data_IF_844378275267
#
_entry.id   IF_844378275267
#
_cell.length_a   1.000
_cell.length_b   1.000
_cell.length_c   1.000
_cell.angle_alpha   90.00
_cell.angle_beta   90.00
_cell.angle_gamma   90.00
#
_symmetry.space_group_name_H-M   'P 1'
#
loop_
_entity.id
_entity.type
_entity.pdbx_description
1 polymer ?
#
# COMPACT_ATOMS: atom_id res chain seq x y z
N UNK A 1 6.02 -43.01 -23.36
CA UNK A 1 4.99 -44.21 -22.85
C UNK A 1 3.99 -44.41 -23.77
N UNK A 2 3.12 -45.20 -24.06
CA UNK A 2 2.18 -44.96 -24.68
C UNK A 2 0.69 -44.81 -23.83
N UNK A 3 0.09 -43.98 -23.84
CA UNK A 3 -1.21 -43.30 -23.00
C UNK A 3 -2.51 -43.55 -23.79
N UNK A 4 -2.92 -44.38 -23.25
CA UNK A 4 -4.49 -44.81 -23.72
C UNK A 4 -5.62 -44.01 -23.24
N UNK A 5 -6.61 -44.67 -23.69
CA UNK A 5 -8.06 -43.87 -23.22
C UNK A 5 -9.23 -44.72 -23.76
N UNK A 6 -9.93 -44.87 -22.87
CA UNK A 6 -11.67 -45.45 -23.45
C UNK A 6 -12.28 -44.36 -23.79
N UNK A 7 -13.20 -44.94 -25.02
CA UNK A 7 -13.90 -44.47 -26.04
C UNK A 7 -15.31 -45.25 -25.79
N UNK A 8 -16.46 -44.53 -25.83
CA UNK A 8 -17.40 -45.18 -26.34
C UNK A 8 -17.34 -46.41 -27.66
N UNK A 9 -17.80 -47.64 -27.54
CA UNK A 9 -17.63 -48.45 -28.78
C UNK A 9 -18.90 -48.01 -29.55
N UNK A 10 -18.81 -47.90 -31.34
CA UNK A 10 -19.55 -47.56 -32.50
C UNK A 10 -20.40 -49.23 -32.94
N UNK A 11 -19.76 -50.43 -31.91
CA UNK A 11 -20.59 -51.50 -32.06
C UNK A 11 -20.56 -52.45 -31.05
N UNK A 12 -21.25 -51.94 -29.91
CA UNK A 12 -21.34 -52.37 -28.62
C UNK A 12 -21.69 -53.99 -28.61
N UNK A 13 -22.14 -54.53 -29.56
CA UNK A 13 -22.65 -55.66 -29.40
C UNK A 13 -21.85 -56.81 -29.89
N UNK A 14 -20.77 -56.36 -30.66
CA UNK A 14 -19.36 -57.49 -30.79
C UNK A 14 -18.11 -56.47 -29.79
N UNK A 15 -17.69 -55.35 -29.81
CA UNK A 15 -17.00 -55.09 -29.29
C UNK A 15 -16.81 -54.99 -27.80
N UNK A 16 -18.10 -54.57 -27.03
CA UNK A 16 -18.65 -54.51 -25.22
C UNK A 16 -18.54 -53.03 -25.46
N UNK A 17 -19.09 -51.99 -24.54
CA UNK A 17 -19.82 -50.77 -24.06
C UNK A 17 -18.47 -50.27 -24.43
N UNK A 18 -16.96 -50.15 -24.65
CA UNK A 18 -16.14 -49.36 -25.02
C UNK A 18 -15.17 -49.83 -25.29
N UNK A 19 -14.22 -49.16 -26.17
CA UNK A 19 -12.52 -49.51 -27.08
C UNK A 19 -11.40 -48.81 -26.17
N UNK A 20 -10.74 -49.42 -26.27
CA UNK A 20 -9.53 -48.83 -25.94
C UNK A 20 -8.58 -48.42 -27.30
N UNK A 21 -7.97 -46.94 -27.43
CA UNK A 21 -7.34 -46.30 -27.90
C UNK A 21 -6.05 -45.85 -27.72
N UNK A 22 -4.90 -45.66 -28.70
CA UNK A 22 -3.59 -44.59 -27.97
C UNK A 22 -4.26 -43.46 -28.08
N UNK A 23 -4.11 -42.22 -27.13
CA UNK A 23 -4.23 -40.91 -26.90
C UNK A 23 -4.03 -40.48 -28.13
N UNK A 24 -3.22 -40.73 -28.67
CA UNK A 24 -2.99 -39.91 -30.34
C UNK A 24 -3.74 -40.25 -30.96
N UNK A 25 -4.43 -41.17 -31.34
CA UNK A 25 -5.76 -41.16 -31.90
C UNK A 25 -6.62 -41.16 -31.89
N UNK A 26 -7.19 -40.19 -30.53
CA UNK A 26 -8.28 -39.57 -30.01
C UNK A 26 -8.68 -38.31 -30.96
N UNK A 27 -10.07 -38.35 -32.04
CA UNK A 27 -9.93 -37.35 -32.39
C UNK A 27 -11.56 -36.94 -31.99
N UNK A 28 -11.94 -35.85 -30.98
CA UNK A 28 -13.24 -35.64 -30.31
C UNK A 28 -14.62 -35.58 -31.38
N UNK A 29 -14.37 -35.29 -32.42
CA UNK A 29 -15.16 -35.13 -33.63
C UNK A 29 -15.93 -36.51 -34.19
N UNK A 30 -15.25 -37.55 -33.98
CA UNK A 30 -15.30 -39.14 -34.19
C UNK A 30 -15.82 -39.81 -33.12
N UNK A 31 -14.77 -39.57 -31.97
CA UNK A 31 -15.25 -40.41 -30.89
C UNK A 31 -15.44 -39.66 -29.16
N UNK A 32 -16.45 -40.30 -28.86
CA UNK A 32 -17.09 -39.81 -27.61
C UNK A 32 -16.45 -40.50 -26.75
N UNK A 33 -15.83 -40.37 -25.45
CA UNK A 33 -14.95 -40.40 -24.40
C UNK A 33 -16.14 -41.39 -23.57
N UNK A 34 -15.42 -42.74 -23.27
CA UNK A 34 -16.41 -43.88 -22.33
C UNK A 34 -15.93 -42.98 -21.05
N UNK A 35 -17.64 -42.29 -20.21
CA UNK A 35 -17.42 -42.00 -19.12
C UNK A 35 -17.66 -43.57 -18.19
N UNK A 36 -17.23 -44.02 -17.49
CA UNK A 36 -17.68 -44.94 -16.53
C UNK A 36 -17.54 -44.84 -15.13
N UNK A 37 -17.74 -43.82 -14.64
CA UNK A 37 -17.94 -43.11 -13.63
C UNK A 37 -16.47 -43.28 -12.64
N UNK A 38 -15.58 -43.67 -13.32
CA UNK A 38 -13.73 -43.62 -12.82
C UNK A 38 -14.05 -42.60 -13.96
N UNK A 39 -14.04 -41.66 -13.62
CA UNK A 39 -13.29 -40.06 -14.35
C UNK A 39 -11.80 -40.65 -14.02
N UNK A 40 -11.31 -40.97 -15.36
CA UNK A 40 -9.81 -40.89 -16.13
C UNK A 40 -9.60 -39.26 -16.28
N UNK A 41 -10.50 -38.40 -15.34
CA UNK A 41 -9.68 -36.89 -15.72
C UNK A 41 -8.90 -36.79 -14.27
N UNK A 42 -8.09 -36.91 -14.89
CA UNK A 42 -6.88 -35.33 -14.32
C UNK A 42 -6.46 -35.40 -12.95
N UNK A 43 -6.62 -36.70 -12.46
CA UNK A 43 -5.90 -36.25 -11.27
C UNK A 43 -5.02 -35.53 -10.68
N UNK A 44 -5.07 -33.84 -10.22
CA UNK A 44 -4.00 -33.06 -10.06
C UNK A 44 -2.47 -34.56 -9.71
N UNK A 45 -1.62 -34.37 -9.82
CA UNK A 45 -0.69 -35.31 -9.83
C UNK A 45 0.03 -35.07 -8.73
N UNK A 46 -0.20 -34.22 -7.35
CA UNK A 46 -0.16 -34.15 -6.18
C UNK A 46 -1.33 -33.63 -5.37
N UNK A 47 -2.31 -34.44 -4.76
CA UNK A 47 -3.09 -33.89 -3.69
C UNK A 47 -2.68 -33.82 -2.87
N UNK A 48 -2.25 -32.63 -1.90
CA UNK A 48 -2.06 -32.50 -0.40
C UNK A 48 -2.37 -33.16 0.60
N UNK A 49 -1.20 -33.87 1.16
CA UNK A 49 -1.12 -35.17 2.75
C UNK A 49 -1.99 -34.08 3.85
N UNK A 50 -2.47 -35.06 4.42
CA UNK A 50 -2.97 -33.85 5.80
C UNK A 50 -2.47 -33.37 5.96
N UNK A 51 -0.78 -34.13 6.52
CA UNK A 51 0.18 -33.25 6.91
C UNK A 51 0.57 -31.58 6.62
N UNK A 52 0.64 -31.70 5.19
CA UNK A 52 0.50 -30.80 4.54
C UNK A 52 -0.01 -29.70 4.80
N UNK A 53 -1.37 -30.54 4.37
CA UNK A 53 -2.50 -29.69 4.81
C UNK A 53 -2.53 -28.98 6.55
N UNK A 54 -2.26 -29.44 7.42
CA UNK A 54 -1.55 -28.99 8.96
C UNK A 54 -0.54 -28.07 8.89
N UNK A 55 0.61 -28.38 8.36
CA UNK A 55 1.31 -27.70 8.01
C UNK A 55 0.89 -26.32 7.08
N UNK A 56 0.70 -25.85 6.18
CA UNK A 56 -0.18 -24.81 5.99
C UNK A 56 -1.14 -24.09 6.64
N UNK A 57 -1.89 -24.76 7.34
CA UNK A 57 -3.08 -24.13 8.42
C UNK A 57 -2.01 -23.33 9.68
N UNK A 58 -1.02 -24.29 10.08
CA UNK A 58 -0.29 -23.28 11.22
C UNK A 58 1.10 -22.52 10.14
N UNK A 59 1.45 -22.66 9.24
CA UNK A 59 1.94 -21.18 8.36
C UNK A 59 0.73 -20.07 8.25
N UNK A 60 -0.28 -20.25 8.10
CA UNK A 60 -1.20 -19.70 8.14
C UNK A 60 -1.81 -18.49 8.85
N UNK A 61 -1.76 -19.35 10.05
CA UNK A 61 -1.99 -18.77 11.75
C UNK A 61 -0.54 -17.88 12.06
N UNK A 62 0.44 -18.77 11.66
CA UNK A 62 1.75 -17.86 12.36
C UNK A 62 1.70 -16.02 11.25
N UNK A 63 1.45 -16.36 10.19
CA UNK A 63 0.88 -14.64 9.05
C UNK A 63 -0.13 -14.35 9.85
N UNK A 64 -1.01 -14.70 10.26
CA UNK A 64 -2.16 -13.69 10.83
C UNK A 64 -1.88 -13.11 12.04
N UNK A 65 -0.93 -13.75 13.16
CA UNK A 65 -0.57 -12.97 13.89
C UNK A 65 0.42 -12.04 14.05
N UNK A 66 1.68 -12.22 12.79
CA UNK A 66 2.48 -11.10 12.13
C UNK A 66 1.67 -10.18 11.78
N UNK A 67 0.92 -10.27 10.81
CA UNK A 67 -0.01 -9.35 9.72
C UNK A 67 -1.15 -8.31 11.31
N UNK A 68 -1.41 -8.95 12.37
CA UNK A 68 -2.03 -8.14 13.38
C UNK A 68 -1.26 -7.66 14.31
N UNK A 69 0.29 -8.13 14.50
CA UNK A 69 1.35 -7.05 14.95
C UNK A 69 1.94 -6.10 14.23
N UNK A 70 1.67 -6.29 12.94
CA UNK A 70 1.71 -5.10 11.99
C UNK A 70 0.86 -4.56 11.91
N UNK A 71 -0.30 -4.39 12.10
CA UNK A 71 -1.58 -3.79 11.83
C UNK A 71 -1.37 -2.58 12.55
N UNK A 72 -0.91 -3.63 14.23
CA UNK A 72 -1.29 -2.57 15.38
C UNK A 72 0.13 -1.16 15.29
N UNK A 73 1.26 -1.89 14.91
CA UNK A 73 2.60 -1.18 14.77
C UNK A 73 2.15 0.30 13.77
N UNK A 74 1.79 0.05 12.66
CA UNK A 74 1.18 1.15 12.12
C UNK A 74 0.16 2.09 12.36
N UNK A 75 -0.78 1.53 13.26
CA UNK A 75 -2.13 2.15 13.95
C UNK A 75 -0.75 3.16 14.71
N UNK A 76 -0.11 2.73 16.02
CA UNK A 76 0.40 3.02 16.47
C UNK A 76 1.26 4.30 15.89
N UNK A 77 2.10 4.18 14.82
CA UNK A 77 2.80 5.02 14.15
C UNK A 77 2.02 6.45 13.55
N UNK A 78 1.29 5.60 13.16
CA UNK A 78 -0.03 7.20 12.80
C UNK A 78 -0.53 7.50 13.34
N UNK A 79 -0.97 7.40 15.00
CA UNK A 79 -1.47 8.18 16.24
C UNK A 79 -0.28 9.36 16.50
N UNK A 80 0.79 8.67 16.32
CA UNK A 80 2.27 9.26 16.86
C UNK A 80 2.68 10.13 16.00
N UNK A 81 2.16 10.02 14.25
CA UNK A 81 2.45 10.95 13.38
C UNK A 81 1.44 12.22 13.26
N UNK A 82 0.22 11.66 13.79
CA UNK A 82 -0.95 12.55 13.77
C UNK A 82 -0.66 13.83 14.76
N UNK A 83 -0.31 13.57 15.81
CA UNK A 83 0.21 13.89 17.40
C UNK A 83 1.39 15.28 17.03
N UNK A 84 2.55 14.46 16.15
CA UNK A 84 3.48 15.37 16.15
C UNK A 84 3.27 16.59 15.06
N UNK A 85 2.37 15.78 13.81
CA UNK A 85 2.01 17.63 12.96
C UNK A 85 1.23 18.03 13.24
N UNK A 86 0.55 18.01 14.71
CA UNK A 86 -0.72 18.66 15.34
C UNK A 86 0.43 19.61 16.18
N UNK A 87 1.58 19.36 16.73
CA UNK A 87 2.70 19.72 17.89
C UNK A 87 3.10 21.24 16.61
N UNK A 88 3.81 20.30 15.72
CA UNK A 88 4.26 21.49 14.59
C UNK A 88 3.34 22.24 13.77
N UNK A 89 1.95 22.15 13.51
CA UNK A 89 1.17 23.35 13.46
C UNK A 89 0.60 23.98 14.29
N UNK A 90 0.40 23.92 15.58
CA UNK A 90 0.67 24.58 16.76
C UNK A 90 1.77 25.83 17.04
N UNK A 91 2.94 24.91 16.84
CA UNK A 91 4.41 25.85 17.08
C UNK A 91 4.45 26.71 15.79
N UNK A 92 4.14 26.22 14.59
CA UNK A 92 4.18 27.14 13.19
C UNK A 92 2.56 28.29 13.80
N UNK A 93 1.68 28.38 13.87
CA UNK A 93 0.57 28.92 14.92
C UNK A 93 1.01 30.27 15.66
N UNK A 94 1.81 29.32 16.42
CA UNK A 94 2.14 30.52 17.64
C UNK A 94 3.56 31.18 17.14
N UNK A 95 4.44 30.64 16.32
CA UNK A 95 5.92 31.43 15.85
C UNK A 95 5.10 32.40 14.93
N UNK A 96 4.01 32.64 13.98
CA UNK A 96 3.33 33.07 12.92
C UNK A 96 2.32 34.25 13.87
N UNK A 97 1.93 33.99 14.90
CA UNK A 97 1.21 35.16 16.08
C UNK A 97 2.56 35.95 16.37
N UNK A 98 3.89 35.38 16.53
CA UNK A 98 4.96 36.33 17.66
C UNK A 98 5.25 37.06 16.29
N UNK A 99 5.29 36.82 15.50
CA UNK A 99 6.08 37.52 13.97
C UNK A 99 5.00 38.71 13.26
N UNK A 100 4.41 39.11 14.27
CA UNK A 100 2.97 40.34 13.68
C UNK A 100 4.00 41.34 13.65
N UNK A 101 4.38 41.96 12.44
CA UNK A 101 4.88 43.48 12.80
C UNK A 101 3.81 44.17 12.72
N UNK A 102 3.23 45.12 13.54
CA UNK A 102 2.33 45.36 13.18
C UNK A 102 2.12 46.23 11.83
N UNK A 103 0.75 46.08 10.54
CA UNK A 103 0.64 46.53 9.82
C UNK A 103 0.81 47.89 9.34
N UNK A 104 0.49 49.02 10.35
CA UNK A 104 1.20 50.75 10.55
C UNK A 104 2.99 50.13 10.43
N UNK A 105 3.82 49.35 11.11
CA UNK A 105 4.68 49.40 11.20
C UNK A 105 5.55 48.98 9.50
N UNK A 106 4.81 48.27 9.14
CA UNK A 106 5.11 47.89 7.67
C UNK A 106 4.77 48.41 6.75
N UNK A 107 3.97 49.60 6.76
CA UNK A 107 3.31 50.47 6.03
C UNK A 107 4.01 52.08 5.66
N UNK A 108 5.05 51.91 7.45
CA UNK A 108 6.18 53.08 7.10
C UNK A 108 6.93 53.21 5.81
N UNK A 109 7.14 54.38 5.89
CA UNK A 109 8.06 54.55 4.55
C UNK A 109 9.76 54.34 5.71
N UNK A 110 11.26 54.49 4.99
CA UNK A 110 12.15 54.76 5.30
C UNK A 110 12.35 55.07 6.22
N UNK A 111 12.64 56.17 5.78
CA UNK A 111 12.43 57.74 7.15
C UNK A 111 11.85 57.36 7.98
N UNK A 112 10.32 57.12 8.43
CA UNK A 112 9.66 57.12 9.05
C UNK A 112 9.94 55.87 10.60
N UNK A 113 10.69 54.87 9.81
CA UNK A 113 11.02 53.91 10.64
C UNK A 113 12.54 54.48 11.37
N UNK A 114 13.07 55.25 10.39
CA UNK A 114 14.50 55.79 11.01
C UNK A 114 14.42 56.83 11.93
N UNK A 115 12.88 57.53 11.84
CA UNK A 115 12.63 58.44 12.55
C UNK A 115 12.15 58.39 14.24
N UNK A 116 11.06 56.95 13.81
CA UNK A 116 10.29 56.33 15.06
C UNK A 116 11.83 55.90 16.26
N UNK A 117 13.05 54.75 15.15
CA UNK A 117 14.03 54.60 15.95
C UNK A 117 14.95 55.40 16.74
N UNK A 118 15.05 56.41 16.26
CA UNK A 118 15.35 57.85 16.94
C UNK A 118 14.40 58.19 17.66
N UNK A 119 13.30 58.60 17.93
CA UNK A 119 12.63 59.16 18.81
C UNK A 119 13.13 58.31 20.43
N UNK A 120 12.93 56.67 19.94
CA UNK A 120 12.96 55.45 20.97
C UNK A 120 14.81 55.27 21.40
N UNK A 121 15.52 56.31 20.67
CA UNK A 121 16.41 56.07 21.12
C UNK A 121 17.68 54.77 20.49
N UNK A 122 17.03 54.34 19.76
CA UNK A 122 17.86 52.63 18.71
C UNK A 122 18.43 53.16 18.24
N UNK A 123 19.65 52.93 18.13
CA UNK A 123 20.85 53.75 16.99
C UNK A 123 20.73 52.44 16.39
N UNK A 124 20.84 52.49 14.29
CA UNK A 124 20.85 51.64 13.35
C UNK A 124 21.78 52.30 12.62
N UNK A 125 22.27 51.42 11.82
CA UNK A 125 23.13 51.63 10.67
C UNK A 125 22.61 52.52 9.40
N UNK A 126 23.46 53.34 8.65
CA UNK A 126 22.87 54.29 7.86
C UNK A 126 22.34 53.37 6.55
N UNK A 127 22.84 52.30 6.51
CA UNK A 127 23.01 51.00 5.15
C UNK A 127 21.74 50.28 6.02
N UNK A 128 21.38 50.27 6.47
CA UNK A 128 20.05 49.29 7.06
C UNK A 128 18.71 49.17 6.32
N UNK A 129 18.33 48.30 5.62
CA UNK A 129 17.45 48.39 4.38
C UNK A 129 16.13 47.99 5.76
N UNK A 130 14.79 48.44 4.89
CA UNK A 130 13.64 48.80 5.44
C UNK A 130 13.46 47.24 6.38
N UNK A 131 13.70 46.38 6.19
CA UNK A 131 13.57 45.36 6.97
C UNK A 131 14.17 45.07 8.32
N UNK A 132 15.48 45.75 8.18
CA UNK A 132 16.48 45.65 9.10
C UNK A 132 15.77 46.54 10.30
N UNK A 133 15.36 47.72 9.83
CA UNK A 133 14.97 48.65 10.60
C UNK A 133 13.53 48.61 11.54
N UNK A 134 12.88 47.65 10.73
CA UNK A 134 10.94 46.98 10.79
C UNK A 134 12.01 45.68 12.41
N UNK A 135 12.91 45.40 12.07
CA UNK A 135 13.24 44.40 13.38
C UNK A 135 13.97 44.83 14.39
N UNK A 136 14.36 45.90 14.10
CA UNK A 136 15.20 46.58 15.30
C UNK A 136 13.65 47.38 16.06
N UNK A 137 12.95 47.91 15.52
CA UNK A 137 11.65 48.41 15.87
C UNK A 137 10.67 47.33 16.89
N UNK A 138 10.57 46.31 16.37
CA UNK A 138 9.90 44.84 16.60
C UNK A 138 10.02 43.95 17.91
N UNK A 139 11.97 44.39 18.01
CA UNK A 139 12.35 43.75 18.79
C UNK A 139 12.69 43.99 20.11
#
# INVERSE_FOLDING_TARGET
>A
MSTTIKIKSTHPASQGPFVIIERANFNPELHEKYDDGSDDGDLPEHVPTMAELLAARDQLQARARELDAEAQRVADQTVANEAEAQRLADLAAAAAAASTVPAEIAAMSKDQLQAALTEKGVAFPAAANKADLIALLTA
#
